data_IF_964075715184
#
_entry.id   IF_964075715184
#
_cell.length_a   1.000
_cell.length_b   1.000
_cell.length_c   1.000
_cell.angle_alpha   90.00
_cell.angle_beta   90.00
_cell.angle_gamma   90.00
#
_symmetry.space_group_name_H-M   'P 1'
#
loop_
_entity.id
_entity.type
_entity.pdbx_description
1 polymer ?
#
# COMPACT_ATOMS: atom_id res chain seq x y z
N UNK A 1 16.16 11.78 30.91
CA UNK A 1 17.37 10.58 30.11
C UNK A 1 16.34 10.22 28.58
N UNK A 2 17.58 10.42 27.69
CA UNK A 2 17.26 10.11 26.21
C UNK A 2 16.17 8.75 26.01
N UNK A 3 17.42 7.61 26.95
CA UNK A 3 17.20 6.53 26.60
C UNK A 3 15.69 6.03 27.48
N UNK A 4 14.89 6.97 28.19
CA UNK A 4 14.23 6.94 29.05
C UNK A 4 13.10 5.93 27.51
N UNK A 5 11.92 5.16 28.05
CA UNK A 5 10.93 5.42 27.03
C UNK A 5 9.84 6.10 26.75
N UNK A 6 10.00 6.94 25.71
CA UNK A 6 9.00 7.76 24.92
C UNK A 6 7.60 7.64 24.86
N UNK A 7 7.74 6.40 24.14
CA UNK A 7 6.19 5.32 23.98
C UNK A 7 6.57 3.80 24.04
N UNK A 8 5.25 3.31 23.71
CA UNK A 8 4.95 1.47 23.70
C UNK A 8 4.03 1.63 22.61
N UNK A 9 4.07 1.58 21.45
CA UNK A 9 3.48 1.12 20.16
C UNK A 9 3.05 0.14 20.30
N UNK A 10 1.67 -0.31 19.92
CA UNK A 10 1.51 -1.65 19.97
C UNK A 10 1.38 -2.29 18.34
N UNK A 11 2.43 -3.46 18.14
CA UNK A 11 2.76 -4.15 16.68
C UNK A 11 1.25 -4.79 16.36
N UNK A 12 1.14 -4.60 15.34
CA UNK A 12 0.24 -5.13 14.26
C UNK A 12 0.33 -7.15 14.23
N UNK A 13 0.95 -7.30 14.92
CA UNK A 13 1.95 -8.55 14.55
C UNK A 13 0.46 -9.82 14.21
N UNK A 14 0.88 -10.67 13.29
CA UNK A 14 -0.09 -11.73 12.06
C UNK A 14 -0.65 -12.55 13.24
N UNK A 15 0.23 -12.88 14.17
CA UNK A 15 0.16 -14.11 14.93
C UNK A 15 0.21 -14.16 16.39
N UNK A 16 -1.36 -13.69 17.72
CA UNK A 16 -1.18 -13.85 18.43
C UNK A 16 -1.39 -12.07 19.64
N UNK A 17 -1.26 -12.29 20.85
CA UNK A 17 -1.32 -10.86 20.98
C UNK A 17 -0.34 -9.65 20.62
N UNK A 18 -0.91 -8.33 20.68
CA UNK A 18 0.13 -7.61 20.28
C UNK A 18 0.91 -7.19 21.40
N UNK A 19 2.20 -7.36 20.38
CA UNK A 19 3.67 -7.21 21.22
C UNK A 19 3.82 -5.03 21.22
N UNK A 20 4.19 -4.59 22.93
CA UNK A 20 4.32 -3.19 22.96
C UNK A 20 5.92 -2.96 22.66
N UNK A 21 6.16 -2.13 22.06
CA UNK A 21 7.41 -1.50 21.51
C UNK A 21 8.05 -1.10 22.30
N UNK A 22 9.53 -1.03 23.08
CA UNK A 22 9.51 -0.07 23.93
C UNK A 22 10.79 0.86 22.47
N UNK A 23 10.21 2.71 22.72
CA UNK A 23 10.62 3.37 21.70
C UNK A 23 10.91 4.38 23.23
N UNK A 24 12.30 4.82 22.45
CA UNK A 24 12.78 5.88 23.33
C UNK A 24 13.17 7.35 22.66
N UNK A 25 12.99 8.34 23.71
CA UNK A 25 13.68 9.70 23.37
C UNK A 25 14.52 9.85 22.19
N UNK A 26 15.49 9.17 22.39
CA UNK A 26 16.56 8.96 21.71
C UNK A 26 16.04 8.58 20.02
N UNK A 27 15.73 6.91 19.97
CA UNK A 27 14.72 6.79 18.77
C UNK A 27 14.07 7.95 17.75
N UNK A 28 13.78 8.26 18.91
CA UNK A 28 12.71 9.56 18.03
C UNK A 28 13.00 10.73 17.41
N UNK A 29 14.31 11.17 17.97
CA UNK A 29 14.79 12.63 17.96
C UNK A 29 16.01 11.78 16.58
N UNK A 30 16.63 10.93 16.53
CA UNK A 30 17.45 10.45 15.56
C UNK A 30 16.64 10.06 14.39
N UNK A 31 15.56 9.40 14.32
CA UNK A 31 14.75 9.27 13.48
C UNK A 31 14.27 10.42 12.74
N UNK A 32 14.28 11.29 13.48
CA UNK A 32 13.78 13.18 12.58
C UNK A 32 14.44 13.48 12.18
N UNK A 33 15.71 13.35 12.60
CA UNK A 33 16.78 14.27 12.24
C UNK A 33 17.26 13.36 10.97
N UNK A 34 17.85 12.00 10.88
CA UNK A 34 17.80 11.61 9.47
C UNK A 34 17.01 11.06 8.38
N UNK A 35 15.80 11.48 8.52
CA UNK A 35 14.44 11.92 7.65
C UNK A 35 14.48 13.32 7.13
N UNK A 36 15.04 14.19 7.97
CA UNK A 36 15.46 15.63 7.76
C UNK A 36 16.35 15.43 6.71
N UNK A 37 17.33 14.97 7.04
CA UNK A 37 18.81 14.71 5.86
C UNK A 37 18.79 14.23 4.94
N UNK A 38 17.90 13.07 4.58
CA UNK A 38 17.60 12.62 3.46
C UNK A 38 16.66 12.97 2.63
N UNK A 39 15.77 13.83 3.11
CA UNK A 39 14.63 14.45 2.15
C UNK A 39 14.64 16.14 3.48
N UNK A 40 14.95 17.18 2.84
CA UNK A 40 14.94 18.16 3.59
C UNK A 40 13.71 19.33 3.78
N UNK A 41 12.92 19.38 4.64
CA UNK A 41 11.53 19.16 4.74
C UNK A 41 11.40 20.80 4.89
N UNK A 42 10.21 21.33 4.47
CA UNK A 42 10.43 22.87 4.25
C UNK A 42 9.27 23.04 6.20
N UNK A 43 10.08 24.19 6.51
CA UNK A 43 9.64 24.77 7.47
C UNK A 43 8.25 25.83 6.98
N UNK A 44 7.46 25.74 8.28
CA UNK A 44 6.21 26.26 8.52
C UNK A 44 4.78 25.70 7.00
N UNK A 45 5.41 23.74 6.72
CA UNK A 45 4.33 23.61 5.55
C UNK A 45 3.39 22.96 6.57
N UNK A 46 2.33 23.21 5.84
CA UNK A 46 0.73 22.34 6.18
C UNK A 46 1.06 20.36 6.35
N UNK A 47 1.15 20.12 7.31
CA UNK A 47 1.05 18.42 7.91
C UNK A 47 -0.96 18.55 8.07
N UNK A 48 -1.12 17.44 7.04
CA UNK A 48 -2.63 17.00 7.65
C UNK A 48 -2.69 15.35 7.88
N UNK A 49 -2.57 15.52 9.74
CA UNK A 49 -3.10 14.57 10.62
C UNK A 49 -4.06 14.12 10.65
N UNK A 50 -4.57 12.74 10.03
CA UNK A 50 -5.76 12.27 9.82
C UNK A 50 -5.29 10.79 10.45
N UNK A 51 -4.04 9.79 10.08
CA UNK A 51 -4.10 8.78 10.49
C UNK A 51 -4.11 8.52 11.67
N UNK A 52 -4.30 7.48 12.54
CA UNK A 52 -4.74 6.57 13.76
C UNK A 52 -3.40 6.85 14.76
N UNK A 53 -3.31 7.87 15.56
CA UNK A 53 -2.53 7.50 16.52
C UNK A 53 -1.82 6.77 17.29
N UNK A 54 -2.77 5.36 17.25
CA UNK A 54 -2.28 3.93 17.57
C UNK A 54 -0.94 3.62 16.84
N UNK A 55 -0.87 4.21 15.52
CA UNK A 55 -0.03 3.81 14.34
C UNK A 55 1.46 4.64 14.52
N UNK A 56 2.32 4.10 14.93
CA UNK A 56 3.87 4.57 15.17
C UNK A 56 4.03 4.93 14.14
N UNK A 57 3.90 5.13 12.86
CA UNK A 57 4.20 6.06 11.47
C UNK A 57 3.61 7.54 11.57
N UNK A 58 2.06 7.36 12.35
CA UNK A 58 1.28 9.36 12.17
C UNK A 58 2.41 9.73 13.50
N UNK A 59 2.71 9.22 14.39
CA UNK A 59 3.30 9.44 16.05
C UNK A 59 4.82 10.01 14.99
N UNK A 60 6.00 9.40 14.19
CA UNK A 60 6.91 9.75 14.11
C UNK A 60 6.76 10.79 13.23
N UNK A 61 6.12 11.25 12.59
CA UNK A 61 5.47 12.30 11.54
C UNK A 61 5.28 13.13 12.12
N UNK A 62 3.98 13.29 12.89
CA UNK A 62 3.13 14.34 13.61
C UNK A 62 4.28 15.13 14.95
N UNK A 63 4.71 13.93 15.41
CA UNK A 63 5.43 14.32 16.99
C UNK A 63 7.18 14.86 16.68
N UNK A 64 7.46 13.38 15.88
CA UNK A 64 9.32 13.72 15.84
C UNK A 64 9.45 14.93 14.67
N UNK A 65 9.20 14.35 13.36
CA UNK A 65 9.22 15.32 12.40
C UNK A 65 8.49 16.48 12.52
N UNK A 66 7.41 17.01 12.74
CA UNK A 66 7.05 17.78 12.53
C UNK A 66 7.42 19.13 13.68
N UNK A 67 8.01 18.71 14.72
CA UNK A 67 8.47 19.01 16.20
C UNK A 67 9.97 19.77 15.56
N UNK A 68 10.47 18.69 14.99
CA UNK A 68 12.25 18.84 13.98
C UNK A 68 12.51 19.87 13.23
N UNK A 69 11.33 19.81 12.26
CA UNK A 69 10.83 20.61 10.83
C UNK A 69 10.29 22.00 11.22
N UNK A 70 9.37 21.89 12.27
CA UNK A 70 8.83 23.16 12.42
C UNK A 70 7.56 22.93 11.66
N UNK A 71 6.93 21.91 11.28
CA UNK A 71 5.38 22.07 10.50
C UNK A 71 4.27 22.88 11.15
N UNK A 72 2.98 23.52 10.51
CA UNK A 72 2.16 23.50 11.25
C UNK A 72 0.86 22.14 11.32
N UNK A 73 0.43 21.05 11.91
CA UNK A 73 -0.10 20.18 12.26
C UNK A 73 -1.38 20.97 11.71
N UNK A 74 -2.40 19.77 11.06
CA UNK A 74 -3.59 20.24 10.62
C UNK A 74 -4.51 19.12 11.00
N UNK A 75 -6.09 18.98 11.70
CA UNK A 75 -6.30 18.01 11.76
C UNK A 75 -8.17 18.32 11.20
N UNK A 76 -8.99 16.97 10.71
CA UNK A 76 -9.85 17.09 10.21
C UNK A 76 -10.67 17.31 11.77
N UNK A 77 -12.05 17.92 10.62
CA UNK A 77 -12.70 18.37 11.96
C UNK A 77 -13.87 17.37 12.97
N UNK A 78 -13.91 15.98 12.07
CA UNK A 78 -14.03 14.83 12.10
C UNK A 78 -14.23 13.50 11.48
N UNK A 79 -14.23 12.83 11.56
CA UNK A 79 -13.62 11.36 11.13
C UNK A 79 -14.49 11.60 9.65
N UNK A 80 -16.01 11.65 9.97
CA UNK A 80 -16.50 11.97 8.26
C UNK A 80 -16.21 12.68 7.16
N UNK A 81 -15.65 14.43 7.56
CA UNK A 81 -15.39 15.33 7.26
C UNK A 81 -13.70 15.43 6.35
N UNK A 82 -13.12 14.08 6.66
CA UNK A 82 -12.00 13.57 6.65
C UNK A 82 -11.09 14.41 5.03
N UNK A 83 -12.19 13.87 4.04
CA UNK A 83 -11.52 13.90 2.52
C UNK A 83 -12.52 15.37 2.31
N UNK A 84 -12.96 16.02 3.10
CA UNK A 84 -13.53 17.72 2.22
C UNK A 84 -12.71 18.56 2.87
N UNK A 85 -12.36 17.98 4.52
CA UNK A 85 -11.00 18.79 5.20
C UNK A 85 -10.14 18.89 4.26
N UNK A 86 -9.31 17.76 3.99
CA UNK A 86 -7.91 17.52 3.29
C UNK A 86 -7.84 18.35 1.93
N UNK A 87 -8.98 18.37 1.51
CA UNK A 87 -9.07 19.48 0.20
C UNK A 87 -9.34 20.86 0.66
N UNK A 88 -9.75 21.13 1.50
CA UNK A 88 -9.88 22.32 2.09
C UNK A 88 -8.77 23.03 2.54
N UNK A 89 -8.01 22.35 3.18
CA UNK A 89 -6.47 22.68 3.86
C UNK A 89 -5.89 21.97 2.37
N UNK A 90 -5.74 21.34 1.57
CA UNK A 90 -4.98 21.06 0.79
C UNK A 90 -3.29 21.34 1.30
N UNK A 91 -3.02 20.18 2.36
CA UNK A 91 -1.07 20.32 2.76
C UNK A 91 -0.86 20.33 2.00
N UNK A 92 0.71 20.40 1.79
CA UNK A 92 2.10 20.35 1.56
C UNK A 92 2.58 19.04 2.17
N UNK A 93 2.44 18.29 3.14
CA UNK A 93 3.14 17.53 3.37
C UNK A 93 1.96 16.09 3.79
N UNK A 94 1.68 15.35 2.99
CA UNK A 94 0.99 13.86 3.56
C UNK A 94 1.78 12.83 3.59
N UNK A 95 1.38 11.94 4.60
CA UNK A 95 1.39 10.60 4.65
C UNK A 95 0.27 10.13 4.99
N UNK A 96 0.45 8.58 3.72
CA UNK A 96 -0.54 8.06 4.14
C UNK A 96 -0.30 6.66 3.64
N UNK A 97 -0.96 5.57 3.83
CA UNK A 97 -0.87 3.99 3.47
C UNK A 97 -1.13 3.97 2.13
N UNK A 98 -0.65 2.79 1.28
CA UNK A 98 -0.86 2.10 -0.07
C UNK A 98 -2.56 2.57 -0.55
N UNK A 99 -3.24 1.92 0.58
CA UNK A 99 -4.80 1.69 0.42
C UNK A 99 -5.76 3.13 0.43
N UNK A 100 -4.51 3.87 0.43
CA UNK A 100 -5.23 5.34 0.09
C UNK A 100 -5.10 5.52 -0.99
N UNK A 101 -3.84 5.91 -1.23
CA UNK A 101 -3.46 6.01 -2.95
C UNK A 101 -3.86 5.38 -3.73
N UNK A 102 -4.07 4.05 -3.71
CA UNK A 102 -5.16 3.03 -4.34
C UNK A 102 -6.47 3.58 -4.49
N UNK A 103 -6.93 3.69 -3.69
CA UNK A 103 -8.79 4.49 -3.51
C UNK A 103 -8.61 5.41 -4.39
N UNK A 104 -7.68 6.34 -4.60
CA UNK A 104 -7.80 7.70 -5.20
C UNK A 104 -7.94 7.25 -6.18
N UNK A 105 -6.90 6.56 -6.97
CA UNK A 105 -6.35 6.26 -8.58
C UNK A 105 -7.97 5.66 -8.35
N UNK A 106 -8.21 4.64 -8.13
CA UNK A 106 -9.38 3.82 -8.46
C UNK A 106 -10.50 4.92 -8.94
N UNK A 107 -10.83 5.13 -7.86
CA UNK A 107 -11.97 6.24 -7.67
C UNK A 107 -11.68 7.46 -8.87
N UNK A 108 -11.00 8.03 -9.02
CA UNK A 108 -10.11 8.89 -10.41
C UNK A 108 -10.99 7.85 -11.77
N UNK A 109 -9.93 7.02 -12.20
CA UNK A 109 -10.51 6.06 -13.22
C UNK A 109 -11.62 5.92 -13.19
N UNK A 110 -12.45 5.32 -12.38
CA UNK A 110 -14.10 5.30 -12.41
C UNK A 110 -15.04 6.41 -12.54
N UNK A 111 -14.49 7.79 -12.18
CA UNK A 111 -14.99 8.57 -13.01
C UNK A 111 -14.76 9.27 -14.00
N UNK A 112 -13.27 9.35 -14.36
CA UNK A 112 -12.98 9.35 -15.73
C UNK A 112 -14.07 8.31 -17.05
N UNK A 113 -14.06 6.83 -16.29
CA UNK A 113 -14.80 6.32 -17.12
C UNK A 113 -15.90 6.81 -17.36
N UNK A 114 -16.80 7.06 -16.41
CA UNK A 114 -18.34 7.62 -16.49
C UNK A 114 -18.77 8.97 -17.05
N UNK A 115 -16.87 10.11 -17.49
CA UNK A 115 -17.37 11.26 -17.89
C UNK A 115 -17.85 11.03 -19.39
N UNK A 116 -18.05 12.61 -19.89
CA UNK A 116 -17.96 12.01 -21.11
C UNK A 116 -16.92 11.78 -22.24
N UNK A 117 -16.91 11.52 -23.20
CA UNK A 117 -16.07 11.56 -24.05
C UNK A 117 -14.79 12.17 -24.64
N UNK A 118 -15.60 13.72 -24.84
CA UNK A 118 -14.24 14.48 -24.54
C UNK A 118 -13.73 14.47 -23.43
N UNK A 119 -13.75 14.77 -22.01
CA UNK A 119 -13.45 14.80 -20.94
C UNK A 119 -12.21 13.27 -21.10
N UNK A 120 -12.71 12.09 -20.95
CA UNK A 120 -11.59 11.03 -21.57
C UNK A 120 -10.52 11.19 -22.27
N UNK A 121 -11.53 11.72 -23.56
CA UNK A 121 -10.36 11.90 -24.12
C UNK A 121 -9.24 12.64 -24.08
N UNK A 122 -9.46 13.66 -23.74
CA UNK A 122 -8.57 15.14 -22.97
C UNK A 122 -7.81 14.01 -21.64
N UNK A 123 -8.12 13.95 -20.68
CA UNK A 123 -7.79 12.89 -19.47
C UNK A 123 -6.53 12.20 -20.11
N UNK A 124 -6.76 11.05 -21.05
CA UNK A 124 -6.21 9.98 -21.79
C UNK A 124 -4.85 10.74 -22.42
N UNK A 125 -4.99 11.91 -23.35
CA UNK A 125 -4.29 12.18 -23.99
C UNK A 125 -2.98 13.23 -22.87
N UNK A 126 -3.64 13.52 -21.89
CA UNK A 126 -2.86 14.01 -20.76
C UNK A 126 -2.13 13.19 -20.53
N UNK A 127 -2.87 12.20 -19.61
CA UNK A 127 -2.10 11.05 -18.95
C UNK A 127 -0.60 10.40 -19.89
N UNK A 128 -0.74 9.75 -21.05
CA UNK A 128 0.05 9.62 -22.50
C UNK A 128 0.97 11.15 -22.16
N UNK A 129 0.62 11.63 -21.98
CA UNK A 129 1.82 13.13 -22.26
C UNK A 129 2.64 12.99 -20.41
N UNK A 130 2.19 12.63 -19.32
CA UNK A 130 2.26 12.72 -17.59
C UNK A 130 3.54 11.28 -17.98
N UNK A 131 2.69 10.01 -18.74
CA UNK A 131 3.57 8.56 -18.42
C UNK A 131 5.16 9.05 -19.03
N UNK A 132 5.17 9.77 -20.50
CA UNK A 132 6.44 9.74 -20.71
C UNK A 132 7.26 11.11 -20.10
N UNK A 133 6.54 11.61 -19.61
CA UNK A 133 7.06 12.41 -18.55
C UNK A 133 7.97 11.88 -17.32
N UNK A 134 7.53 11.61 -16.53
CA UNK A 134 7.49 10.30 -15.63
C UNK A 134 8.95 9.25 -16.28
N UNK A 135 8.66 9.07 -17.43
CA UNK A 135 10.36 8.53 -17.28
C UNK A 135 11.30 9.52 -17.18
N UNK A 136 11.43 10.42 -17.30
CA UNK A 136 12.50 11.62 -17.05
C UNK A 136 12.94 11.41 -15.25
N UNK A 137 11.42 11.28 -14.95
CA UNK A 137 11.55 11.62 -13.41
C UNK A 137 11.84 10.15 -12.41
N UNK A 138 11.18 8.94 -12.61
CA UNK A 138 11.32 8.39 -11.66
C UNK A 138 11.69 6.87 -12.69
N UNK A 139 11.59 7.21 -13.96
CA UNK A 139 11.99 6.14 -15.14
C UNK A 139 13.35 5.81 -15.88
N UNK A 140 13.59 5.07 -17.01
CA UNK A 140 14.85 4.53 -17.20
C UNK A 140 15.42 6.18 -18.06
N UNK A 141 15.28 7.13 -17.66
CA UNK A 141 15.67 8.60 -18.36
C UNK A 141 15.92 9.51 -16.91
N UNK A 142 15.87 8.99 -15.93
CA UNK A 142 15.96 9.87 -15.18
C UNK A 142 17.39 10.89 -14.60
N UNK A 143 18.45 10.08 -15.53
CA UNK A 143 19.66 10.95 -15.82
C UNK A 143 20.05 12.10 -16.47
N UNK A 144 18.64 11.91 -17.60
CA UNK A 144 18.23 13.04 -18.90
C UNK A 144 16.95 14.39 -18.34
N UNK A 145 17.46 15.28 -18.99
CA UNK A 145 16.37 16.57 -19.20
C UNK A 145 15.21 16.20 -19.65
N UNK A 146 13.89 16.35 -19.20
CA UNK A 146 12.79 16.16 -20.23
C UNK A 146 13.24 17.31 -21.57
N UNK A 147 13.12 16.43 -22.52
CA UNK A 147 13.14 17.97 -24.21
C UNK A 147 11.94 18.94 -23.61
N UNK A 148 12.26 20.16 -24.41
CA UNK A 148 11.40 21.51 -24.13
C UNK A 148 9.69 21.30 -24.11
N UNK A 149 9.57 20.93 -25.31
CA UNK A 149 8.16 20.66 -26.07
C UNK A 149 7.69 19.63 -24.83
N UNK A 150 7.98 18.90 -23.91
CA UNK A 150 7.68 17.93 -23.28
C UNK A 150 7.09 18.28 -22.46
N UNK A 151 8.34 19.02 -21.61
CA UNK A 151 7.65 20.07 -20.50
C UNK A 151 6.44 21.05 -20.70
N UNK A 152 6.55 22.04 -21.89
CA UNK A 152 5.33 22.33 -22.20
C UNK A 152 4.32 21.68 -22.46
N UNK A 153 4.48 20.41 -22.62
CA UNK A 153 3.16 19.67 -22.83
C UNK A 153 2.73 19.47 -21.36
N UNK A 154 3.34 18.87 -20.73
CA UNK A 154 3.27 18.65 -19.04
C UNK A 154 2.90 19.77 -18.13
N UNK A 155 2.93 20.71 -18.46
CA UNK A 155 2.57 22.10 -17.63
C UNK A 155 1.07 22.49 -18.20
N UNK A 156 0.75 22.04 -19.75
CA UNK A 156 -0.93 22.21 -20.41
C UNK A 156 -1.35 21.18 -19.55
N UNK A 157 -0.90 19.79 -19.85
CA UNK A 157 -1.74 18.95 -19.44
C UNK A 157 -2.11 19.11 -18.06
N UNK A 158 -1.26 19.66 -16.82
CA UNK A 158 -1.46 19.94 -15.42
C UNK A 158 -2.70 20.81 -15.09
N UNK A 159 -2.97 22.22 -16.11
CA UNK A 159 -3.76 22.96 -16.17
C UNK A 159 -5.19 22.36 -16.57
N UNK A 160 -5.09 21.83 -17.70
CA UNK A 160 -6.23 21.36 -18.42
C UNK A 160 -7.15 20.27 -17.89
N UNK A 161 -6.12 19.18 -17.01
CA UNK A 161 -6.37 17.88 -16.39
C UNK A 161 -5.84 17.42 -15.49
N UNK A 162 -4.93 18.00 -15.07
CA UNK A 162 -4.45 17.15 -13.59
C UNK A 162 -4.86 18.26 -12.04
N UNK A 163 -4.57 19.02 -12.48
CA UNK A 163 -5.25 20.42 -11.57
C UNK A 163 -6.39 19.76 -10.78
N UNK A 164 -7.36 20.00 -11.24
CA UNK A 164 -8.97 19.64 -11.21
C UNK A 164 -9.08 18.39 -10.57
N UNK A 165 -8.44 17.49 -10.91
CA UNK A 165 -8.12 15.73 -10.15
C UNK A 165 -7.84 16.44 -8.57
N UNK A 166 -6.41 16.57 -8.88
CA UNK A 166 -5.50 16.66 -7.49
C UNK A 166 -6.26 18.07 -6.57
N UNK A 167 -7.16 18.70 -7.09
CA UNK A 167 -7.92 19.49 -6.56
C UNK A 167 -8.75 19.22 -5.12
N UNK A 168 -9.36 17.91 -6.46
CA UNK A 168 -10.29 17.04 -5.77
C UNK A 168 -9.79 15.95 -4.47
N UNK A 169 -8.72 15.26 -4.67
CA UNK A 169 -7.93 14.55 -3.69
C UNK A 169 -7.34 15.18 -2.60
N UNK A 170 -7.11 16.76 -2.88
CA UNK A 170 -6.60 17.37 -2.09
C UNK A 170 -4.77 17.49 -1.90
N UNK A 171 -4.56 16.92 -2.60
CA UNK A 171 -2.94 16.57 -3.47
C UNK A 171 -2.81 17.96 -4.27
N UNK A 172 -3.30 19.14 -4.78
CA UNK A 172 -3.34 20.25 -5.45
C UNK A 172 -1.87 21.55 -5.12
N UNK A 173 -1.82 21.15 -3.51
CA UNK A 173 -0.04 21.86 -2.99
C UNK A 173 0.58 21.09 -2.47
N UNK A 174 0.49 19.72 -3.05
CA UNK A 174 1.57 18.70 -2.00
C UNK A 174 3.01 18.65 -2.56
N UNK A 175 3.74 18.48 -2.29
CA UNK A 175 5.53 19.23 -2.23
C UNK A 175 5.86 17.86 -1.67
N UNK A 176 6.01 17.04 -0.96
CA UNK A 176 6.46 16.28 0.22
C UNK A 176 5.07 14.80 0.36
N UNK A 177 5.25 14.12 -0.63
CA UNK A 177 4.23 13.00 -0.52
C UNK A 177 4.68 11.80 -0.25
N UNK A 178 4.18 10.84 0.69
CA UNK A 178 5.00 9.67 1.18
C UNK A 178 4.08 8.56 1.57
N UNK A 179 4.28 7.50 1.16
CA UNK A 179 3.72 6.35 1.53
C UNK A 179 4.44 5.11 2.33
N UNK A 180 4.13 4.19 2.92
CA UNK A 180 4.46 3.61 3.70
C UNK A 180 3.50 2.79 4.68
N UNK A 181 3.97 1.21 5.54
CA UNK A 181 3.34 0.76 5.76
C UNK A 181 2.82 -0.58 5.20
N UNK A 182 3.39 -0.50 4.04
CA UNK A 182 2.82 -1.57 3.12
C UNK A 182 3.31 -1.24 1.31
N UNK A 183 3.68 -2.36 0.53
CA UNK A 183 4.38 -1.78 -1.03
C UNK A 183 2.88 -1.06 -1.57
N UNK A 184 3.49 -0.28 -2.18
CA UNK A 184 2.30 0.40 -3.65
C UNK A 184 2.80 0.14 -4.36
N UNK A 185 2.26 -0.33 -5.66
CA UNK A 185 2.80 -0.97 -7.20
C UNK A 185 3.04 0.16 -7.57
N UNK A 186 3.91 -0.24 -8.48
CA UNK A 186 4.45 0.48 -9.38
C UNK A 186 4.31 1.47 -10.46
N UNK A 187 2.61 0.87 -10.89
CA UNK A 187 1.92 1.09 -11.64
C UNK A 187 1.13 2.95 -10.87
N UNK A 188 1.19 2.62 -9.58
CA UNK A 188 0.78 3.76 -8.48
C UNK A 188 1.77 4.61 -8.91
N UNK A 189 2.69 4.52 -9.04
CA UNK A 189 4.09 5.74 -8.62
C UNK A 189 4.20 6.42 -9.87
N UNK A 190 4.35 5.65 -11.10
CA UNK A 190 3.70 6.47 -12.27
C UNK A 190 2.66 7.05 -12.25
N UNK A 191 1.80 6.81 -11.76
CA UNK A 191 0.31 8.01 -12.21
C UNK A 191 0.57 8.52 -11.40
N UNK A 192 1.35 9.13 -10.23
CA UNK A 192 0.96 9.99 -9.42
C UNK A 192 2.04 10.65 -9.45
N UNK A 193 3.07 10.14 -10.21
CA UNK A 193 4.44 10.88 -10.93
C UNK A 193 3.85 11.69 -12.10
N UNK A 194 2.59 11.30 -13.16
CA UNK A 194 2.60 11.36 -14.09
C UNK A 194 1.71 12.70 -14.12
N UNK A 195 1.09 12.77 -13.08
CA UNK A 195 0.41 14.23 -12.57
C UNK A 195 0.99 15.58 -11.94
N UNK A 196 2.22 14.67 -11.95
CA UNK A 196 3.42 15.32 -11.22
C UNK A 196 3.16 15.80 -9.80
N UNK A 197 2.67 14.59 -8.52
CA UNK A 197 2.48 14.76 -7.55
C UNK A 197 4.10 13.39 -7.23
N UNK A 198 4.93 14.35 -6.39
CA UNK A 198 6.40 13.64 -6.11
C UNK A 198 5.84 12.55 -4.27
N UNK A 199 5.65 11.54 -5.27
CA UNK A 199 5.33 10.16 -4.59
C UNK A 199 6.51 9.68 -3.66
N UNK A 200 6.62 9.44 -2.80
CA UNK A 200 7.99 8.65 -2.47
C UNK A 200 7.25 7.51 -1.66
N UNK A 201 8.45 6.44 -1.33
CA UNK A 201 8.10 5.05 -0.32
C UNK A 201 9.36 5.37 0.74
N UNK A 202 8.15 4.82 1.93
CA UNK A 202 9.30 4.65 3.24
C UNK A 202 9.14 2.92 3.26
N UNK A 203 10.35 2.92 4.03
CA UNK A 203 9.83 1.29 4.79
C UNK A 203 10.40 1.36 5.81
N UNK A 204 9.78 0.46 6.55
CA UNK A 204 10.38 0.25 8.02
C UNK A 204 9.27 -0.74 8.87
N UNK A 205 9.20 -0.99 10.44
CA UNK A 205 8.49 -1.67 11.26
C UNK A 205 8.59 -0.82 12.52
N UNK A 206 7.61 -1.35 13.46
CA UNK A 206 7.55 -0.37 14.68
C UNK A 206 8.41 -0.31 15.61
N UNK A 207 9.55 -1.71 15.71
CA UNK A 207 10.68 -1.86 15.89
C UNK A 207 11.93 -0.99 15.61
N UNK A 208 11.63 -0.12 14.61
CA UNK A 208 12.63 0.41 14.09
C UNK A 208 12.18 2.04 14.21
N UNK A 209 11.25 2.48 15.15
CA UNK A 209 10.31 3.47 15.22
C UNK A 209 9.55 4.02 14.07
N UNK A 210 9.42 3.23 13.18
CA UNK A 210 8.28 3.67 11.83
C UNK A 210 9.27 3.32 10.72
N UNK A 211 10.14 3.91 10.85
CA UNK A 211 11.04 3.95 9.36
C UNK A 211 12.15 4.15 8.70
N UNK A 212 13.34 3.05 8.48
CA UNK A 212 14.49 3.62 8.05
C UNK A 212 15.18 3.58 7.13
N UNK A 213 14.27 3.59 6.07
CA UNK A 213 14.85 4.19 3.92
C UNK A 213 13.16 5.25 3.62
N UNK A 214 13.96 5.74 3.03
CA UNK A 214 13.13 7.10 2.12
C UNK A 214 13.75 7.02 0.81
N UNK A 215 12.65 7.39 -0.52
CA UNK A 215 13.40 8.26 -1.35
C UNK A 215 13.57 9.44 -0.94
N UNK A 216 14.31 10.00 -1.66
CA UNK A 216 14.97 11.39 -2.14
C UNK A 216 14.13 12.23 -2.98
N UNK A 217 14.08 13.36 -3.23
CA UNK A 217 13.09 14.13 -4.15
C UNK A 217 13.88 13.68 -5.95
N UNK A 218 15.23 13.75 -5.93
CA UNK A 218 15.89 13.67 -7.29
C UNK A 218 16.38 11.88 -7.18
N UNK A 219 16.24 11.05 -6.50
CA UNK A 219 16.10 9.66 -6.90
C UNK A 219 15.34 8.85 -5.81
N UNK A 220 14.14 8.89 -6.86
CA UNK A 220 12.50 7.90 -6.76
C UNK A 220 12.67 7.07 -7.72
N UNK A 221 13.25 5.47 -7.02
CA UNK A 221 13.48 3.96 -7.88
C UNK A 221 12.17 3.56 -7.38
N UNK A 222 11.12 3.08 -8.54
CA UNK A 222 9.99 2.66 -7.96
C UNK A 222 10.60 0.90 -7.55
N UNK A 223 10.77 0.44 -7.90
CA UNK A 223 10.92 -1.00 -7.03
C UNK A 223 11.53 -0.79 -5.81
N UNK A 224 11.68 0.09 -5.34
CA UNK A 224 12.51 0.47 -4.10
C UNK A 224 11.65 1.04 -2.94
N UNK A 225 12.71 1.12 -1.85
CA UNK A 225 11.72 1.55 -0.59
C UNK A 225 12.89 2.77 -0.18
N UNK A 226 13.63 3.24 -1.10
CA UNK A 226 14.45 4.53 -1.01
C UNK A 226 15.88 3.80 -0.47
N UNK A 227 17.17 4.79 0.00
CA UNK A 227 17.98 5.08 0.71
C UNK A 227 18.03 4.49 2.35
N UNK A 228 18.74 3.98 2.39
CA UNK A 228 19.27 3.37 3.71
C UNK A 228 19.45 5.28 4.46
N UNK A 229 18.71 5.03 6.03
CA UNK A 229 19.11 6.41 6.77
C UNK A 229 20.53 6.54 7.49
N UNK A 230 21.04 7.56 7.27
CA UNK A 230 22.42 7.86 8.34
C UNK A 230 22.69 7.34 9.54
N UNK A 231 23.66 6.61 9.90
CA UNK A 231 23.66 5.99 10.99
C UNK A 231 23.04 4.33 11.15
N UNK A 232 22.09 4.15 10.30
CA UNK A 232 21.77 3.13 9.99
C UNK A 232 22.02 1.97 9.12
N UNK A 233 22.14 0.90 9.42
CA UNK A 233 23.08 -0.45 8.64
C UNK A 233 21.80 -1.05 8.35
N UNK A 234 21.85 -1.79 7.23
CA UNK A 234 20.90 -2.57 6.45
C UNK A 234 21.41 -3.86 6.15
N UNK A 235 21.43 -4.90 6.71
CA UNK A 235 21.68 -5.95 6.27
C UNK A 235 20.88 -7.34 5.68
N UNK A 236 21.71 -8.68 5.28
CA UNK A 236 20.81 -9.62 4.61
C UNK A 236 21.54 -10.45 5.35
N UNK A 237 20.44 -11.76 5.25
CA UNK A 237 21.04 -13.18 5.65
C UNK A 237 21.37 -13.93 4.43
N UNK A 238 21.73 -15.41 4.56
CA UNK A 238 21.89 -16.02 2.91
C UNK A 238 20.62 -16.77 2.90
N UNK A 239 19.29 -16.30 3.33
CA UNK A 239 17.73 -16.79 3.00
C UNK A 239 17.34 -15.17 2.63
N UNK A 240 17.75 -14.23 2.46
CA UNK A 240 17.08 -13.31 1.89
C UNK A 240 16.40 -12.17 2.66
N UNK A 241 16.43 -12.57 4.21
CA UNK A 241 16.00 -11.69 5.88
C UNK A 241 16.20 -9.88 5.80
N UNK A 242 15.95 -9.12 5.01
CA UNK A 242 16.44 -7.77 6.15
C UNK A 242 17.04 -7.99 7.44
N UNK A 243 18.14 -7.24 7.58
CA UNK A 243 18.33 -7.44 9.10
C UNK A 243 18.65 -5.82 8.99
N UNK A 244 18.04 -5.01 10.53
CA UNK A 244 18.37 -3.59 10.57
C UNK A 244 19.14 -3.45 11.84
N UNK A 245 20.11 -2.75 12.03
CA UNK A 245 20.97 -2.05 13.70
C UNK A 245 21.53 -0.61 13.36
N UNK A 246 20.91 0.29 14.18
CA UNK A 246 21.30 1.50 14.52
C UNK A 246 20.51 2.28 16.06
N UNK A 247 20.75 3.60 15.93
CA UNK A 247 19.94 4.24 16.61
C UNK A 247 18.38 4.59 16.63
N UNK A 248 18.13 3.99 15.60
CA UNK A 248 16.32 4.28 15.35
C UNK A 248 15.73 2.57 16.09
N UNK A 249 16.86 1.67 16.01
CA UNK A 249 16.25 0.42 16.66
C UNK A 249 15.68 0.38 18.13
N UNK A 250 15.01 -0.49 18.39
CA UNK A 250 14.08 -0.32 19.87
C UNK A 250 15.17 -1.35 21.05
N UNK A 251 14.88 -0.72 21.72
CA UNK A 251 15.72 -1.46 22.83
C UNK A 251 14.69 -3.43 23.47
N UNK A 252 13.86 -3.32 22.67
CA UNK A 252 12.92 -4.43 22.74
C UNK A 252 11.64 -4.28 22.57
N UNK A 253 11.02 -5.07 23.39
CA UNK A 253 9.09 -5.32 24.04
C UNK A 253 9.22 -5.62 25.51
N UNK A 254 8.43 -4.61 25.43
CA UNK A 254 7.88 -4.13 27.11
C UNK A 254 6.97 -5.59 28.19
N UNK A 255 8.12 -6.02 28.95
CA UNK A 255 7.38 -7.07 29.50
C UNK A 255 7.87 -8.37 28.73
N UNK A 256 8.25 -8.36 27.83
CA UNK A 256 8.82 -10.10 26.73
C UNK A 256 10.05 -10.20 26.70
N UNK A 257 10.72 -10.03 27.45
CA UNK A 257 11.90 -10.72 27.28
C UNK A 257 12.67 -11.83 26.49
N UNK A 258 11.93 -12.60 26.61
CA UNK A 258 12.04 -13.95 25.79
C UNK A 258 12.01 -13.75 23.82
N UNK A 259 10.62 -12.97 23.98
CA UNK A 259 10.43 -12.46 22.67
C UNK A 259 11.21 -11.61 22.11
N UNK A 260 12.43 -10.59 23.06
CA UNK A 260 13.27 -9.34 22.89
C UNK A 260 14.41 -10.64 22.35
N UNK A 261 14.79 -11.36 23.04
CA UNK A 261 15.78 -12.42 22.56
C UNK A 261 15.85 -13.04 22.14
N UNK A 262 15.00 -13.38 20.49
CA UNK A 262 14.44 -14.18 20.07
C UNK A 262 14.47 -13.33 18.74
N UNK A 263 13.83 -12.02 18.58
CA UNK A 263 14.10 -10.69 18.14
C UNK A 263 15.44 -10.29 17.47
N UNK A 264 16.75 -10.69 18.43
CA UNK A 264 17.80 -10.20 18.08
C UNK A 264 18.80 -10.98 17.67
N UNK A 265 19.86 -10.87 16.74
CA UNK A 265 20.82 -11.81 16.79
C UNK A 265 22.16 -11.04 16.65
N UNK A 266 23.42 -10.71 17.74
CA UNK A 266 24.37 -10.19 17.53
C UNK A 266 24.71 -8.80 17.23
N UNK A 267 23.01 -8.21 18.18
CA UNK A 267 23.19 -7.00 18.01
C UNK A 267 22.59 -6.27 16.85
N UNK A 268 21.77 -7.34 15.57
CA UNK A 268 21.11 -6.76 14.65
C UNK A 268 19.06 -7.28 14.80
N UNK A 269 18.74 -6.46 14.69
CA UNK A 269 16.94 -6.63 14.64
C UNK A 269 16.87 -7.85 12.97
N UNK A 270 16.00 -8.38 13.49
CA UNK A 270 15.37 -9.85 11.98
C UNK A 270 14.06 -8.81 12.26
N UNK A 271 14.22 -8.58 10.90
CA UNK A 271 13.26 -7.60 10.48
C UNK A 271 11.67 -8.69 9.89
N UNK A 272 11.34 -10.00 9.95
CA UNK A 272 10.72 -10.50 8.78
C UNK A 272 10.23 -10.71 7.47
N UNK A 273 11.11 -9.46 6.99
CA UNK A 273 10.63 -8.77 5.39
C UNK A 273 11.96 -9.49 4.78
N UNK A 274 11.60 -10.09 3.41
CA UNK A 274 12.37 -10.90 1.66
C UNK A 274 12.47 -9.43 1.56
N UNK A 275 13.93 -9.46 1.10
CA UNK A 275 14.34 -8.07 0.48
C UNK A 275 16.07 -8.73 0.02
N UNK A 276 16.28 -7.28 -0.79
CA UNK A 276 17.71 -7.00 -1.46
C UNK A 276 18.41 -5.26 -1.33
N UNK A 277 19.54 -5.31 -1.55
CA UNK A 277 20.21 -4.04 -1.60
C UNK A 277 20.56 -4.23 -2.77
N UNK A 278 20.05 -2.60 -3.50
CA UNK A 278 20.87 -2.37 -4.93
C UNK A 278 21.89 -2.08 -5.08
N UNK A 279 23.19 -1.87 -5.69
CA UNK A 279 24.15 -1.35 -5.66
C UNK A 279 24.28 0.18 -5.35
N UNK A 280 23.59 1.27 -5.37
CA UNK A 280 23.24 2.64 -5.07
C UNK A 280 22.88 2.37 -3.90
N UNK A 281 22.73 1.61 -2.92
CA UNK A 281 22.37 1.66 -1.28
C UNK A 281 20.80 1.47 -1.13
N UNK A 282 20.34 1.21 -1.97
CA UNK A 282 18.74 1.64 -1.87
C UNK A 282 18.09 -0.35 -1.69
N UNK A 283 16.96 -0.02 -0.75
CA UNK A 283 16.64 -1.23 -0.45
C UNK A 283 15.26 -1.67 -1.36
N UNK A 284 15.44 -2.53 -1.58
CA UNK A 284 14.10 -3.64 -2.11
C UNK A 284 13.35 -4.42 -1.14
N UNK A 285 12.46 -4.12 -1.25
CA UNK A 285 11.10 -4.76 -0.57
C UNK A 285 10.11 -5.90 -1.36
N UNK A 286 10.45 -7.83 -1.06
CA UNK A 286 9.60 -8.20 -2.04
C UNK A 286 8.54 -9.11 -1.62
N UNK A 287 8.87 -8.79 -0.16
CA UNK A 287 7.03 -9.71 0.84
C UNK A 287 7.92 -9.94 2.23
N UNK A 288 6.95 -10.24 2.98
CA UNK A 288 7.33 -10.70 4.18
C UNK A 288 7.82 -12.26 4.25
N UNK A 289 8.97 -12.77 4.93
CA UNK A 289 9.71 -14.22 4.60
C UNK A 289 8.34 -15.14 4.66
N UNK A 290 7.28 -15.25 5.35
CA UNK A 290 6.27 -16.21 5.55
C UNK A 290 5.56 -16.37 4.08
N UNK A 291 5.03 -15.31 3.74
CA UNK A 291 4.27 -14.49 2.51
C UNK A 291 4.49 -14.95 1.21
N UNK A 292 5.87 -15.33 1.04
CA UNK A 292 6.78 -15.71 -0.14
C UNK A 292 6.10 -17.33 -0.72
N UNK A 293 5.48 -17.36 -1.99
CA UNK A 293 4.98 -18.41 -2.64
C UNK A 293 6.16 -19.39 -2.72
N UNK A 294 5.95 -20.65 -2.38
CA UNK A 294 6.99 -21.81 -3.49
C UNK A 294 6.44 -22.74 -4.35
N UNK A 295 6.25 -22.13 -5.57
CA UNK A 295 5.81 -23.13 -6.49
C UNK A 295 6.62 -24.85 -6.49
N UNK A 296 5.53 -25.77 -7.38
CA UNK A 296 5.99 -27.20 -7.20
C UNK A 296 7.30 -27.40 -8.11
N UNK A 297 7.73 -26.33 -9.09
CA UNK A 297 8.75 -26.35 -9.92
C UNK A 297 9.82 -25.74 -9.11
N UNK A 298 9.70 -25.35 -7.79
CA UNK A 298 10.94 -24.12 -7.01
C UNK A 298 11.04 -23.16 -7.48
N UNK A 299 9.98 -22.48 -8.08
CA UNK A 299 9.91 -21.02 -8.72
C UNK A 299 9.28 -20.22 -7.24
N UNK A 300 10.00 -19.02 -6.74
CA UNK A 300 9.45 -18.55 -5.66
C UNK A 300 8.82 -17.19 -6.24
N UNK A 301 7.53 -17.03 -5.80
CA UNK A 301 6.82 -15.80 -5.77
C UNK A 301 6.28 -15.07 -5.16
N UNK A 302 6.59 -13.80 -4.76
CA UNK A 302 5.96 -12.78 -4.30
C UNK A 302 4.87 -12.35 -4.55
N UNK A 303 3.49 -12.70 -3.67
CA UNK A 303 2.33 -12.45 -4.39
C UNK A 303 2.06 -10.92 -4.42
N UNK A 304 2.41 -10.46 -3.19
CA UNK A 304 2.38 -8.68 -3.53
C UNK A 304 2.75 -8.21 -4.45
N UNK A 305 3.38 -8.84 -5.70
CA UNK A 305 3.39 -7.46 -6.51
C UNK A 305 2.80 -7.94 -7.55
N UNK A 306 1.90 -9.05 -7.31
CA UNK A 306 0.48 -9.12 -8.11
C UNK A 306 -0.48 -8.99 -7.90
N UNK A 307 -0.87 -8.98 -6.34
CA UNK A 307 -1.66 -8.26 -6.20
C UNK A 307 -1.77 -6.61 -6.41
N UNK A 308 -0.83 -5.89 -5.95
CA UNK A 308 -0.66 -4.46 -6.37
C UNK A 308 -1.33 -4.19 -7.49
N UNK A 309 -0.69 -5.24 -8.78
CA UNK A 309 -0.89 -5.10 -10.09
C UNK A 309 -2.89 -5.13 -10.83
N UNK A 310 -3.16 -6.01 -9.71
CA UNK A 310 -4.47 -6.66 -9.60
C UNK A 310 -5.45 -4.98 -9.14
N UNK A 311 -5.02 -4.68 -8.05
CA UNK A 311 -5.44 -3.48 -7.12
C UNK A 311 -5.43 -2.16 -7.91
N UNK A 312 -4.59 -2.36 -9.08
CA UNK A 312 -4.14 -0.97 -9.92
C UNK A 312 -6.23 -0.64 -10.94
N UNK A 313 -6.60 -1.98 -10.75
CA UNK A 313 -7.53 -1.46 -11.73
C UNK A 313 -9.02 -1.27 -10.84
N UNK A 314 -9.50 -0.02 -11.11
CA UNK A 314 -10.83 0.84 -10.50
C UNK A 314 -11.54 -0.50 -10.06
N UNK A 315 -11.78 -1.75 -10.71
CA UNK A 315 -13.13 -2.63 -9.47
C UNK A 315 -12.61 -3.74 -9.15
N UNK A 316 -11.17 -3.71 -8.54
CA UNK A 316 -10.46 -4.92 -7.45
C UNK A 316 -10.32 -3.88 -6.45
N UNK A 317 -10.43 -4.44 -5.28
CA UNK A 317 -10.10 -3.81 -4.01
C UNK A 317 -9.32 -4.46 -3.25
N UNK A 318 -9.46 -5.77 -3.04
CA UNK A 318 -8.44 -6.20 -2.23
C UNK A 318 -8.26 -7.99 -3.63
N UNK A 319 -7.35 -8.04 -3.19
CA UNK A 319 -6.27 -9.79 -3.92
C UNK A 319 -5.89 -10.15 -3.54
N UNK A 320 -6.03 -11.49 -3.04
CA UNK A 320 -5.16 -12.59 -2.60
C UNK A 320 -4.96 -13.49 -3.32
N UNK A 321 -3.81 -13.54 -3.88
CA UNK A 321 -2.63 -14.73 -4.68
C UNK A 321 -2.57 -15.88 -3.73
N UNK A 322 -2.45 -17.12 -4.70
CA UNK A 322 -2.77 -18.50 -3.97
C UNK A 322 -1.75 -19.13 -4.88
N UNK A 323 -0.90 -20.20 -4.35
CA UNK A 323 0.05 -20.70 -5.06
C UNK A 323 0.98 -21.36 -4.24
N UNK A 324 0.86 -21.85 -2.88
CA UNK A 324 1.89 -22.20 -2.24
C UNK A 324 2.14 -23.95 -2.86
N UNK A 325 3.32 -24.49 -3.14
CA UNK A 325 2.84 -26.09 -3.43
C UNK A 325 2.02 -26.25 -4.23
N UNK A 326 1.89 -25.25 -5.60
CA UNK A 326 1.40 -25.73 -6.60
C UNK A 326 1.87 -25.06 -7.83
N UNK A 327 1.06 -25.99 -9.15
CA UNK A 327 1.62 -26.02 -10.05
C UNK A 327 1.33 -24.70 -11.13
N UNK A 328 0.29 -23.59 -10.37
CA UNK A 328 -0.56 -22.36 -10.73
C UNK A 328 -0.72 -21.49 -9.58
N UNK A 329 -0.66 -20.45 -10.83
CA UNK A 329 -1.25 -19.20 -9.50
C UNK A 329 -2.50 -18.84 -9.01
N UNK A 330 -3.42 -19.01 -8.21
CA UNK A 330 -5.09 -18.60 -8.65
C UNK A 330 -5.09 -17.28 -7.41
N UNK A 331 -6.46 -16.39 -8.19
CA UNK A 331 -6.89 -15.39 -6.66
C UNK A 331 -7.91 -15.68 -6.46
N UNK A 332 -7.78 -15.32 -4.76
CA UNK A 332 -8.75 -14.76 -4.15
C UNK A 332 -9.63 -13.18 -3.92
N UNK A 333 -10.52 -12.53 -5.00
CA UNK A 333 -10.64 -11.24 -5.16
C UNK A 333 -12.21 -10.20 -4.29
N UNK A 334 -12.42 -9.43 -4.18
CA UNK A 334 -13.17 -8.43 -3.78
C UNK A 334 -13.14 -7.43 -4.85
N UNK A 335 -13.91 -7.50 -4.95
CA UNK A 335 -14.68 -6.07 -6.24
C UNK A 335 -14.56 -4.76 -5.05
N UNK A 336 -14.41 -3.37 -5.45
CA UNK A 336 -14.68 -2.25 -5.06
C UNK A 336 -16.10 -2.01 -6.13
N UNK A 337 -16.81 -2.11 -4.29
CA UNK A 337 -18.38 -2.24 -4.83
C UNK A 337 -19.11 -1.08 -5.23
N UNK A 338 -19.01 -0.18 -5.23
CA UNK A 338 -19.15 1.19 -5.47
C UNK A 338 -18.87 1.75 -7.10
N UNK A 339 -17.50 1.15 -7.37
CA UNK A 339 -17.28 1.32 -8.65
C UNK A 339 -17.98 0.19 -9.88
N UNK A 340 -17.83 -1.02 -9.30
CA UNK A 340 -18.81 -1.85 -10.04
C UNK A 340 -20.20 -2.06 -9.57
N UNK A 341 -20.56 -1.27 -8.62
CA UNK A 341 -22.17 -0.95 -9.01
C UNK A 341 -22.31 -0.18 -9.92
N UNK A 342 -21.59 1.05 -9.77
CA UNK A 342 -21.91 2.34 -10.97
C UNK A 342 -21.79 1.60 -12.28
N UNK A 343 -20.76 0.77 -12.49
CA UNK A 343 -20.18 -0.01 -13.85
C UNK A 343 -21.58 -0.62 -14.58
N UNK A 344 -22.50 -1.64 -13.26
CA UNK A 344 -23.53 -2.13 -13.46
C UNK A 344 -24.82 -1.21 -14.14
N UNK A 345 -25.15 -0.35 -12.82
CA UNK A 345 -26.06 0.49 -13.41
C UNK A 345 -25.99 1.32 -14.92
N UNK A 346 -25.04 1.59 -15.09
CA UNK A 346 -24.95 2.26 -16.29
C UNK A 346 -25.39 1.22 -17.83
N UNK A 347 -25.33 0.03 -17.09
CA UNK A 347 -25.26 -1.32 -18.28
C UNK A 347 -27.01 -2.05 -18.13
N UNK A 348 -27.52 -1.22 -17.04
CA UNK A 348 -29.09 -1.73 -16.76
C UNK A 348 -28.95 -3.20 -15.98
N UNK A 349 -27.82 -3.36 -15.63
CA UNK A 349 -27.59 -4.89 -14.92
C UNK A 349 -28.20 -4.99 -14.16
N UNK A 350 -29.23 -5.50 -13.01
CA UNK A 350 -30.11 -5.51 -11.99
C UNK A 350 -29.18 -6.65 -10.98
N UNK A 351 -29.20 -6.02 -9.59
CA UNK A 351 -28.71 -6.64 -8.68
C UNK A 351 -29.41 -5.69 -7.08
N UNK A 352 -29.15 -6.94 -6.23
CA UNK A 352 -29.80 -6.42 -5.06
C UNK A 352 -28.60 -6.13 -4.29
N UNK A 353 -27.60 -6.04 -4.07
CA UNK A 353 -26.57 -6.02 -3.25
C UNK A 353 -25.29 -6.63 -3.72
N UNK A 354 -23.80 -6.16 -2.62
CA UNK A 354 -22.48 -7.32 -3.08
C UNK A 354 -22.69 -8.15 -3.37
N UNK A 355 -23.04 -9.02 -2.51
CA UNK A 355 -23.37 -11.16 -3.05
C UNK A 355 -23.98 -10.85 -4.50
N UNK A 356 -24.99 -10.74 -4.68
CA UNK A 356 -26.01 -10.37 -5.82
C UNK A 356 -25.20 -10.42 -7.16
N UNK A 357 -24.06 -9.40 -7.09
CA UNK A 357 -23.37 -8.79 -7.78
C UNK A 357 -22.24 -9.32 -8.14
N UNK A 358 -21.50 -9.74 -7.54
CA UNK A 358 -20.49 -10.55 -7.81
C UNK A 358 -20.63 -11.92 -8.04
N UNK A 359 -22.11 -12.03 -8.30
CA UNK A 359 -22.37 -13.47 -9.07
C UNK A 359 -23.27 -13.24 -10.40
N UNK A 360 -23.12 -11.95 -10.97
CA UNK A 360 -23.63 -11.60 -12.37
C UNK A 360 -22.48 -11.78 -13.00
N UNK A 361 -22.71 -12.71 -14.12
CA UNK A 361 -21.78 -13.43 -15.64
C UNK A 361 -21.41 -11.73 -16.13
N UNK A 362 -22.05 -10.81 -16.08
CA UNK A 362 -21.39 -9.61 -16.99
C UNK A 362 -20.21 -9.18 -15.73
N UNK A 363 -20.29 -9.28 -14.37
CA UNK A 363 -19.27 -8.85 -13.81
C UNK A 363 -17.90 -9.84 -13.63
N UNK A 364 -18.66 -11.05 -13.80
CA UNK A 364 -17.16 -12.38 -13.80
C UNK A 364 -16.60 -11.52 -15.28
N UNK A 365 -17.37 -11.28 -16.42
CA UNK A 365 -16.58 -10.92 -17.40
C UNK A 365 -15.61 -9.73 -17.48
N UNK A 366 -16.13 -9.39 -16.47
CA UNK A 366 -15.10 -7.74 -16.10
C UNK A 366 -14.30 -8.29 -15.72
N UNK A 367 -14.03 -8.63 -14.66
CA UNK A 367 -13.16 -9.54 -13.72
C UNK A 367 -12.15 -9.76 -14.53
N UNK A 368 -12.50 -11.35 -15.71
CA UNK A 368 -12.17 -12.12 -16.51
C UNK A 368 -10.59 -10.93 -16.92
N UNK A 369 -11.70 -10.12 -18.28
CA UNK A 369 -10.69 -9.00 -18.24
C UNK A 369 -9.50 -8.15 -17.62
N UNK A 370 -9.61 -8.01 -16.92
CA UNK A 370 -9.25 -7.32 -15.41
C UNK A 370 -7.38 -8.60 -15.38
N UNK A 371 -7.82 -9.69 -14.90
CA UNK A 371 -7.25 -10.87 -14.78
C UNK A 371 -6.22 -11.23 -16.23
N UNK A 372 -6.76 -11.16 -17.01
CA UNK A 372 -6.59 -11.02 -18.55
C UNK A 372 -5.68 -10.18 -18.81
N UNK A 373 -5.45 -8.60 -18.63
CA UNK A 373 -4.58 -7.72 -18.66
C UNK A 373 -3.34 -7.74 -18.10
N UNK A 374 -3.58 -8.02 -16.39
CA UNK A 374 -2.76 -8.25 -15.66
C UNK A 374 -1.89 -9.31 -16.25
N UNK A 375 -2.38 -10.44 -16.56
CA UNK A 375 -1.39 -11.72 -16.48
C UNK A 375 -0.32 -11.08 -17.79
N UNK A 376 -0.43 -10.14 -18.84
CA UNK A 376 0.59 -9.75 -19.71
C UNK A 376 1.30 -9.20 -19.60
N UNK A 377 1.74 -8.90 -18.30
CA UNK A 377 2.86 -8.53 -17.52
C UNK A 377 3.54 -9.39 -16.59
N UNK A 378 3.25 -10.38 -16.24
CA UNK A 378 3.39 -11.64 -15.40
C UNK A 378 4.24 -12.96 -16.04
N UNK A 379 5.00 -13.33 -15.38
CA UNK A 379 6.03 -14.61 -16.24
C UNK A 379 5.01 -15.91 -15.31
N UNK A 380 4.27 -15.58 -14.48
CA UNK A 380 3.41 -16.77 -13.58
C UNK A 380 2.09 -15.95 -13.79
N UNK A 381 1.31 -16.75 -14.19
CA UNK A 381 -0.01 -16.01 -14.86
C UNK A 381 -1.31 -16.66 -13.80
N UNK A 382 -2.42 -15.84 -12.97
CA UNK A 382 -2.99 -16.29 -12.50
C UNK A 382 -4.05 -16.92 -13.69
N UNK A 383 -4.49 -18.54 -13.67
CA UNK A 383 -5.11 -19.60 -13.97
C UNK A 383 -6.50 -19.38 -14.05
N UNK A 384 -7.09 -18.80 -12.41
CA UNK A 384 -8.39 -19.00 -11.98
C UNK A 384 -8.64 -17.74 -11.13
N UNK A 385 -9.35 -17.52 -10.82
CA UNK A 385 -9.90 -16.22 -9.58
C UNK A 385 -11.45 -16.98 -8.64
N UNK A 386 -11.61 -16.31 -7.81
CA UNK A 386 -12.99 -16.35 -7.24
C UNK A 386 -13.21 -14.96 -6.81
N UNK A 387 -14.61 -14.56 -6.95
CA UNK A 387 -15.28 -13.43 -6.56
C UNK A 387 -15.91 -13.71 -4.76
N UNK A 388 -15.09 -13.19 -3.99
CA UNK A 388 -16.10 -13.59 -2.51
C UNK A 388 -17.16 -12.57 -2.76
N UNK A 389 -18.00 -13.44 -2.27
CA UNK A 389 -19.60 -12.66 -1.96
C UNK A 389 -19.68 -12.08 -0.43
N UNK A 390 -17.95 -11.36 0.18
CA UNK A 390 -18.36 -10.25 1.08
C UNK A 390 -16.87 -9.52 1.00
N UNK A 391 -16.94 -8.50 0.75
CA UNK A 391 -15.50 -8.15 1.23
C UNK A 391 -14.71 -8.60 2.92
N UNK A 392 -13.50 -8.49 2.62
CA UNK A 392 -12.42 -8.82 3.56
C UNK A 392 -12.74 -8.30 4.59
N UNK A 393 -13.14 -8.64 5.91
CA UNK A 393 -13.25 -7.36 7.47
C UNK A 393 -12.15 -7.97 8.40
N UNK A 394 -11.91 -6.51 8.73
CA UNK A 394 -11.21 -6.60 10.09
C UNK A 394 -12.02 -7.37 11.43
N UNK A 395 -13.39 -7.34 11.74
CA UNK A 395 -14.24 -7.64 12.80
C UNK A 395 -13.96 -9.45 12.76
N UNK A 396 -13.88 -9.92 11.02
CA UNK A 396 -13.63 -11.05 10.94
C UNK A 396 -12.27 -11.88 11.15
N UNK A 397 -11.36 -10.78 11.93
CA UNK A 397 -10.33 -11.42 11.37
C UNK A 397 -9.39 -11.31 9.91
N UNK A 398 -9.77 -11.15 9.32
CA UNK A 398 -9.48 -11.00 7.74
C UNK A 398 -8.19 -10.32 7.45
N UNK A 399 -8.51 -9.31 7.97
CA UNK A 399 -7.27 -7.93 7.68
C UNK A 399 -6.78 -7.40 9.31
N UNK A 400 -5.60 -6.83 9.05
CA UNK A 400 -5.47 -6.15 10.31
C UNK A 400 -6.30 -4.96 10.78
N UNK A 401 -5.75 -4.19 11.54
CA UNK A 401 -6.57 -2.80 11.75
C UNK A 401 -5.76 -2.05 10.57
N UNK A 402 -4.73 -1.90 10.21
CA UNK A 402 -3.96 -0.99 9.24
C UNK A 402 -4.71 -1.92 7.60
N UNK A 403 -5.46 -2.65 7.60
CA UNK A 403 -6.39 -3.28 6.26
C UNK A 403 -5.52 -4.46 5.21
N UNK A 404 -4.38 -4.94 6.28
CA UNK A 404 -3.55 -6.01 5.39
C UNK A 404 -4.21 -7.32 5.57
N UNK A 405 -4.20 -8.16 4.50
CA UNK A 405 -4.56 -9.39 4.56
C UNK A 405 -4.27 -9.99 5.74
N UNK A 406 -5.03 -10.83 6.23
CA UNK A 406 -4.23 -12.14 7.08
C UNK A 406 -4.29 -13.15 6.54
N UNK A 407 -3.57 -13.82 5.55
CA UNK A 407 -3.13 -15.02 4.77
C UNK A 407 -3.85 -16.21 5.27
N UNK A 408 -3.05 -16.61 6.40
CA UNK A 408 -3.44 -17.33 6.93
C UNK A 408 -5.19 -17.80 7.72
N UNK A 409 -5.71 -17.00 8.27
CA UNK A 409 -6.55 -16.89 8.04
C UNK A 409 -7.65 -17.04 7.49
N UNK A 410 -7.67 -16.11 6.34
CA UNK A 410 -8.03 -16.31 4.96
C UNK A 410 -8.38 -17.69 4.39
N UNK A 411 -7.17 -18.22 4.57
CA UNK A 411 -6.70 -19.76 3.79
C UNK A 411 -7.71 -20.73 4.29
N UNK A 412 -7.31 -20.57 5.76
CA UNK A 412 -8.58 -21.03 7.02
C UNK A 412 -9.60 -21.16 6.89
N UNK A 413 -10.35 -19.97 6.48
CA UNK A 413 -11.22 -19.64 6.46
C UNK A 413 -12.47 -20.10 4.86
N UNK A 414 -11.44 -20.29 3.76
CA UNK A 414 -11.93 -19.87 3.01
C UNK A 414 -11.18 -21.18 1.80
N UNK A 415 -10.86 -22.45 2.58
CA UNK A 415 -9.99 -23.76 2.42
C UNK A 415 -11.03 -24.25 1.18
N UNK A 416 -11.92 -24.75 1.58
CA UNK A 416 -12.72 -25.20 -0.03
C UNK A 416 -12.72 -24.60 -0.80
N UNK A 417 -12.71 -23.44 -0.73
CA UNK A 417 -13.38 -22.40 -2.28
C UNK A 417 -11.61 -22.54 -2.92
N UNK A 418 -10.53 -22.38 -1.81
CA UNK A 418 -9.34 -22.35 -2.38
C UNK A 418 -9.03 -23.48 -3.35
N UNK A 419 -9.40 -24.63 -2.70
CA UNK A 419 -8.94 -26.40 -3.27
C UNK A 419 -10.08 -26.42 -4.49
N UNK A 420 -11.08 -26.17 -4.79
CA UNK A 420 -11.71 -25.49 -5.92
C UNK A 420 -11.25 -25.21 -6.96
N UNK A 421 -10.17 -23.68 -6.87
CA UNK A 421 -9.59 -23.36 -7.66
C UNK A 421 -8.67 -24.46 -9.01
N UNK A 422 -8.19 -25.61 -7.74
CA UNK A 422 -7.17 -26.57 -8.30
C UNK A 422 -7.67 -27.65 -8.98
N UNK A 423 -9.05 -27.95 -8.34
CA UNK A 423 -9.61 -29.35 -8.99
C UNK A 423 -10.85 -29.14 -10.10
N UNK A 424 -10.87 -27.97 -10.14
CA UNK A 424 -11.38 -27.64 -11.84
C UNK A 424 -13.01 -27.05 -11.56
N UNK A 425 -13.48 -27.28 -10.12
CA UNK A 425 -14.95 -26.99 -10.19
C UNK A 425 -15.26 -25.42 -10.60
N UNK A 426 -16.62 -26.11 -10.97
CA UNK A 426 -17.06 -24.76 -11.71
C UNK A 426 -17.90 -23.76 -10.63
N UNK A 427 -18.24 -24.62 -9.58
CA UNK A 427 -18.80 -23.62 -8.00
C UNK A 427 -18.51 -24.82 -6.94
N UNK A 428 -18.21 -24.15 -5.87
CA UNK A 428 -18.15 -24.78 -4.86
C UNK A 428 -19.27 -24.31 -3.58
N UNK A 429 -19.99 -24.75 -3.39
CA UNK A 429 -20.48 -24.95 -1.89
C UNK A 429 -20.19 -24.99 -0.58
N UNK A 430 -20.33 -24.13 0.47
CA UNK A 430 -19.82 -23.80 1.86
C UNK A 430 -20.15 -23.05 2.65
N UNK A 431 -20.12 -23.68 3.81
CA UNK A 431 -20.84 -23.21 5.45
C UNK A 431 -19.71 -22.24 5.69
N UNK A 432 -20.45 -21.05 6.08
CA UNK A 432 -19.37 -20.15 6.51
C UNK A 432 -20.43 -19.10 7.38
N UNK A 433 -19.76 -19.50 9.05
CA UNK A 433 -20.07 -18.31 9.83
C UNK A 433 -19.78 -16.35 9.50
N UNK A 434 -20.91 -16.05 9.79
CA UNK A 434 -20.72 -14.49 9.17
C UNK A 434 -21.08 -13.62 10.48
N UNK A 435 -19.99 -13.13 11.39
CA UNK A 435 -19.52 -12.16 12.51
C UNK A 435 -20.83 -10.95 12.23
N UNK A 436 -21.91 -10.11 12.90
CA UNK A 436 -22.13 -9.19 12.34
C UNK A 436 -21.83 -8.04 13.45
N UNK A 437 -21.41 -6.80 12.97
CA UNK A 437 -20.82 -5.72 13.89
C UNK A 437 -21.33 -5.78 14.93
N UNK A 438 -22.39 -6.25 15.43
CA UNK A 438 -23.50 -6.63 16.74
C UNK A 438 -22.92 -7.61 17.89
N UNK A 439 -21.88 -8.22 16.98
CA UNK A 439 -21.35 -9.60 17.91
C UNK A 439 -22.69 -11.07 17.35
N UNK A 440 -23.24 -10.27 16.79
CA UNK A 440 -24.30 -11.99 16.52
C UNK A 440 -23.28 -12.95 15.27
N UNK A 441 -23.48 -14.00 15.20
CA UNK A 441 -23.30 -14.94 14.62
C UNK A 441 -24.19 -15.20 13.60
N UNK A 442 -24.56 -16.36 12.27
CA UNK A 442 -25.30 -16.60 11.41
C UNK A 442 -24.45 -17.94 10.42
N UNK A 443 -24.46 -18.46 10.89
CA UNK A 443 -24.38 -20.11 10.02
C UNK A 443 -24.89 -19.74 8.37
N UNK A 444 -24.57 -19.52 7.68
CA UNK A 444 -24.67 -19.56 6.21
C UNK A 444 -24.10 -20.56 5.06
N UNK A 445 -24.67 -21.23 4.61
CA UNK A 445 -24.44 -22.23 4.24
C UNK A 445 -24.55 -21.95 2.07
N UNK A 446 -23.68 -21.82 1.64
CA UNK A 446 -23.38 -21.53 0.54
C UNK A 446 -22.91 -22.15 -0.72
#
# INVERSE_FOLDING_TARGET
DPQSPAMLPPTSGTTGMPKRVKLSHFNFVNLANAATEIDPLPEESDYFSYLPMAWVGEQMILIAAAFVAGWTANFPEQPETEEEDLREIGPEIIFSSPKRYEAWVADVKAKIENTSRFKGWVYDKAMSVGEKYAEYVIGEKNDEEPPAWLRGAQWLSYWVAYRPILDKIGLKRAKNVYTGGGPLGEDHFEYYHAMGVPLKQIWGQSEVCGFVTMHRDDDVQVETVGEVFPNVEVGITPGGELLVRGPVVTSGYYGMPEKTESAFEDGWLHTDDFGALTDDDHVRIFDRMDDVLEMTDGTAVAPISVETKLKFNPYVKEAMVVGDDRAELTAVLNIRYDNVAEWADQRDIQYAGYRDLTRKEPVLELLRGVVAETNEDLDNPIRRFVLLFKEFDADDGELTRTGKIRREVVMDRYDELVEGLYDGSDSVEMEITITYKDGRESDERR
#
